data_IF_713936109068
#
_entry.id   IF_713936109068
#
_cell.length_a   1.000
_cell.length_b   1.000
_cell.length_c   1.000
_cell.angle_alpha   90.00
_cell.angle_beta   90.00
_cell.angle_gamma   90.00
#
_symmetry.space_group_name_H-M   'P 1'
#
loop_
_entity.id
_entity.type
_entity.pdbx_description
1 polymer ?
#
# COMPACT_ATOMS: atom_id res chain seq x y z
N UNK A 1 22.67 -5.32 13.67
CA UNK A 1 22.98 -3.58 13.54
C UNK A 1 21.41 -3.45 13.64
N UNK A 2 20.77 -2.10 13.31
CA UNK A 2 20.41 -1.47 12.64
C UNK A 2 20.19 -0.20 11.81
N UNK A 3 19.31 -0.51 10.59
CA UNK A 3 19.85 0.22 9.35
C UNK A 3 19.57 2.01 9.69
N UNK A 4 20.42 2.46 8.83
CA UNK A 4 20.71 3.87 9.06
C UNK A 4 19.59 4.50 8.22
N UNK A 5 19.30 3.76 7.23
CA UNK A 5 18.19 4.18 6.18
C UNK A 5 16.42 4.04 6.81
N UNK A 6 16.44 3.01 7.23
CA UNK A 6 15.33 2.71 8.00
C UNK A 6 15.45 2.19 9.10
N UNK A 7 14.75 2.74 10.04
CA UNK A 7 14.94 2.30 11.38
C UNK A 7 14.06 0.68 12.06
N UNK A 8 13.35 0.76 11.02
CA UNK A 8 12.32 -0.84 11.53
C UNK A 8 13.12 -1.96 11.04
N UNK A 9 14.08 -1.85 10.36
CA UNK A 9 15.03 -2.82 9.45
C UNK A 9 16.35 -2.61 10.47
N UNK A 10 16.23 -4.11 10.74
CA UNK A 10 17.75 -4.91 11.40
C UNK A 10 18.13 -5.66 10.78
N UNK A 11 19.53 -6.14 10.75
CA UNK A 11 20.15 -7.01 9.86
C UNK A 11 21.57 -7.64 10.62
N UNK A 12 21.97 -8.70 10.58
CA UNK A 12 23.51 -9.56 11.00
C UNK A 12 23.87 -10.52 10.06
N UNK A 13 25.40 -10.18 9.45
CA UNK A 13 25.89 -11.33 8.73
C UNK A 13 27.18 -11.23 9.94
N UNK A 14 27.43 -12.72 9.75
CA UNK A 14 28.55 -13.47 10.12
C UNK A 14 29.29 -14.83 9.27
N UNK A 15 30.15 -14.30 8.57
CA UNK A 15 30.40 -15.58 7.65
C UNK A 15 29.49 -15.77 6.44
N UNK A 16 29.02 -16.69 6.62
CA UNK A 16 28.12 -16.99 5.26
C UNK A 16 26.77 -17.19 5.74
N UNK A 17 26.67 -16.61 7.47
CA UNK A 17 24.90 -16.36 7.58
C UNK A 17 24.72 -15.11 7.89
N UNK A 18 23.79 -14.80 7.54
CA UNK A 18 22.77 -13.51 7.22
C UNK A 18 21.35 -14.18 8.15
N UNK A 19 20.55 -12.62 8.62
CA UNK A 19 19.22 -12.71 8.69
C UNK A 19 18.91 -10.99 8.83
N UNK A 20 17.66 -11.01 8.27
CA UNK A 20 17.55 -9.21 7.89
C UNK A 20 16.11 -9.94 9.16
N UNK A 21 15.90 -8.29 9.78
CA UNK A 21 14.71 -8.35 10.79
C UNK A 21 13.81 -7.13 10.05
N UNK A 22 12.76 -7.26 9.89
CA UNK A 22 11.98 -6.06 9.70
C UNK A 22 10.64 -6.35 10.74
N UNK A 23 10.80 -5.35 11.38
CA UNK A 23 9.17 -4.16 12.39
C UNK A 23 8.43 -3.56 11.89
N UNK A 24 7.38 -4.04 12.07
CA UNK A 24 5.79 -3.18 11.49
C UNK A 24 5.25 -3.05 12.45
N UNK A 25 4.77 -2.26 13.63
CA UNK A 25 4.19 -2.33 14.61
C UNK A 25 4.00 -3.88 15.54
N UNK A 26 3.07 -4.65 15.42
CA UNK A 26 3.25 -6.10 16.17
C UNK A 26 3.79 -7.00 14.95
N UNK A 27 3.79 -6.80 13.87
CA UNK A 27 4.32 -8.23 13.27
C UNK A 27 6.03 -8.14 12.95
N UNK A 28 5.98 -9.03 13.04
CA UNK A 28 7.67 -9.19 12.71
C UNK A 28 8.02 -10.08 11.12
N UNK A 29 8.83 -9.53 10.44
CA UNK A 29 9.01 -10.09 9.30
C UNK A 29 10.82 -10.85 9.67
N UNK A 30 11.06 -11.47 9.44
CA UNK A 30 12.01 -12.67 9.15
C UNK A 30 12.55 -13.38 8.24
N UNK A 31 13.88 -12.59 7.91
CA UNK A 31 14.32 -13.64 6.18
C UNK A 31 16.24 -13.85 6.53
N UNK A 32 16.22 -14.77 6.12
CA UNK A 32 17.89 -15.10 6.33
C UNK A 32 17.91 -16.98 6.43
N UNK A 33 19.55 -17.30 6.18
CA UNK A 33 19.83 -18.71 6.59
C UNK A 33 20.05 -19.30 7.66
N UNK A 34 19.78 -18.21 9.20
CA UNK A 34 19.50 -18.75 10.54
C UNK A 34 19.07 -18.81 10.90
N UNK A 35 18.10 -20.02 11.67
CA UNK A 35 17.71 -20.66 12.20
C UNK A 35 17.75 -20.74 13.88
N UNK A 36 18.50 -20.00 14.37
CA UNK A 36 19.17 -20.11 15.82
C UNK A 36 18.40 -18.66 16.35
N UNK A 37 18.81 -17.48 15.71
CA UNK A 37 17.95 -16.29 15.35
C UNK A 37 16.35 -16.70 15.96
N UNK A 38 16.05 -17.11 15.02
CA UNK A 38 14.69 -17.09 15.31
C UNK A 38 13.85 -18.01 16.55
N UNK A 39 14.68 -18.66 16.82
CA UNK A 39 13.99 -19.95 18.16
C UNK A 39 15.05 -18.85 19.12
N UNK A 40 15.89 -18.30 19.43
CA UNK A 40 16.07 -17.26 19.85
C UNK A 40 15.11 -15.95 20.68
N UNK A 41 14.36 -15.59 19.31
CA UNK A 41 13.30 -14.55 19.52
C UNK A 41 12.12 -15.33 19.94
N UNK A 42 11.99 -16.11 19.93
CA UNK A 42 10.54 -17.32 20.26
C UNK A 42 10.76 -17.48 22.03
N UNK A 43 12.18 -17.69 22.44
CA UNK A 43 12.10 -18.01 23.66
C UNK A 43 12.54 -16.62 24.65
N UNK A 44 12.74 -15.38 24.12
CA UNK A 44 12.74 -14.13 24.39
C UNK A 44 11.20 -13.66 24.59
N UNK A 45 9.86 -13.52 23.96
CA UNK A 45 9.00 -13.03 23.34
C UNK A 45 7.83 -13.93 23.16
N UNK A 46 7.06 -13.76 23.56
CA UNK A 46 5.53 -14.53 23.24
C UNK A 46 4.92 -13.91 21.77
N UNK A 47 5.52 -15.20 21.40
CA UNK A 47 5.63 -14.73 19.17
C UNK A 47 4.48 -15.64 19.20
N UNK A 48 3.66 -15.88 18.18
CA UNK A 48 3.36 -16.36 17.26
C UNK A 48 4.16 -16.69 16.03
N UNK A 49 4.37 -17.87 15.67
CA UNK A 49 4.73 -18.36 14.36
C UNK A 49 3.97 -18.49 13.29
N UNK A 50 3.77 -17.58 12.23
CA UNK A 50 2.83 -17.72 10.84
C UNK A 50 3.31 -18.74 10.29
N UNK A 51 4.86 -19.02 10.08
CA UNK A 51 5.56 -20.02 9.22
C UNK A 51 6.05 -19.24 8.02
N UNK A 52 5.88 -19.65 6.77
CA UNK A 52 6.22 -18.43 5.79
C UNK A 52 5.08 -18.18 5.42
N UNK A 53 5.58 -16.57 5.25
CA UNK A 53 4.54 -15.63 4.97
C UNK A 53 4.50 -15.52 3.71
N UNK A 54 2.25 -15.73 4.02
CA UNK A 54 1.73 -15.47 2.66
C UNK A 54 1.16 -14.46 2.29
N UNK A 55 1.32 -13.25 3.43
CA UNK A 55 0.73 -12.43 3.40
C UNK A 55 1.43 -11.04 4.44
N UNK A 56 1.72 -10.12 3.60
CA UNK A 56 2.16 -8.82 4.44
C UNK A 56 1.95 -7.77 4.36
N UNK A 57 1.07 -6.62 5.18
CA UNK A 57 0.78 -5.37 4.98
C UNK A 57 0.04 -5.31 3.95
N UNK A 58 -0.66 -6.51 3.69
CA UNK A 58 -1.94 -6.67 2.67
C UNK A 58 -1.64 -6.70 1.30
N UNK A 59 0.06 -6.96 1.11
CA UNK A 59 0.62 -7.56 0.15
C UNK A 59 0.70 -9.47 -0.02
N UNK A 60 0.29 -10.09 -0.85
CA UNK A 60 0.47 -11.07 -0.92
C UNK A 60 1.66 -11.50 -1.53
N UNK A 61 2.65 -12.52 -0.91
CA UNK A 61 3.63 -12.75 -1.51
C UNK A 61 4.03 -14.50 -1.74
N UNK A 62 4.37 -14.51 -2.80
CA UNK A 62 4.34 -15.81 -3.47
C UNK A 62 5.77 -16.31 -4.38
N UNK A 63 6.72 -17.06 -3.32
CA UNK A 63 8.04 -17.04 -3.49
C UNK A 63 8.31 -18.70 -4.95
N UNK A 64 9.04 -19.03 -5.52
CA UNK A 64 9.50 -20.05 -6.11
C UNK A 64 11.08 -20.06 -5.63
N UNK A 65 11.37 -21.35 -4.95
CA UNK A 65 13.41 -20.66 -4.47
C UNK A 65 14.02 -21.55 -5.66
N UNK A 66 12.84 -22.58 -6.30
CA UNK A 66 14.06 -23.10 -7.35
C UNK A 66 14.62 -22.39 -8.66
N UNK A 67 13.43 -21.37 -9.33
CA UNK A 67 13.70 -20.62 -10.10
C UNK A 67 14.33 -18.93 -9.80
N UNK A 68 14.34 -18.90 -8.28
CA UNK A 68 14.82 -17.56 -7.89
C UNK A 68 13.68 -16.86 -7.99
N UNK A 69 12.27 -16.87 -8.46
CA UNK A 69 11.37 -15.98 -8.38
C UNK A 69 10.91 -15.75 -7.10
N UNK A 70 10.34 -13.85 -7.08
CA UNK A 70 9.40 -13.59 -5.77
C UNK A 70 8.27 -12.95 -6.60
N UNK A 71 7.22 -13.09 -6.49
CA UNK A 71 5.55 -12.67 -6.50
C UNK A 71 5.55 -11.54 -5.69
N UNK A 72 4.62 -10.70 -5.77
CA UNK A 72 4.45 -9.70 -4.92
C UNK A 72 3.32 -9.15 -5.65
N UNK A 73 2.07 -9.16 -4.68
CA UNK A 73 0.58 -8.76 -5.16
C UNK A 73 -0.04 -8.10 -4.33
N UNK A 74 -1.34 -7.36 -4.72
CA UNK A 74 -2.34 -6.67 -3.65
C UNK A 74 -3.32 -7.25 -3.92
N UNK A 75 -4.37 -8.46 -5.01
CA UNK A 75 -5.28 -8.43 -5.22
C UNK A 75 -6.49 -8.59 -4.18
N UNK A 76 -5.74 -9.07 -2.86
CA UNK A 76 -7.15 -8.98 -1.75
C UNK A 76 -7.44 -7.35 -1.38
N UNK A 77 -5.99 -6.61 -1.72
CA UNK A 77 -6.28 -5.36 -0.74
C UNK A 77 -7.54 -4.40 -1.54
N UNK A 78 -6.61 -4.55 -3.23
CA UNK A 78 -7.60 -3.93 -4.09
C UNK A 78 -9.22 -4.01 -4.21
N UNK A 79 -9.16 -6.03 -3.56
CA UNK A 79 -10.87 -6.08 -3.82
C UNK A 79 -11.55 -5.39 -2.46
N UNK A 80 -11.01 -5.13 -1.55
CA UNK A 80 -11.17 -4.45 -0.47
C UNK A 80 -11.52 -3.20 -0.76
N UNK A 81 -10.55 -2.48 -1.57
CA UNK A 81 -10.96 -0.98 -1.58
C UNK A 81 -12.35 -1.14 -2.32
N UNK A 82 -11.98 -1.60 -3.42
CA UNK A 82 -13.52 -1.68 -4.91
C UNK A 82 -14.73 -2.06 -3.93
N UNK A 83 -14.80 -2.83 -2.53
CA UNK A 83 -15.60 -3.29 -2.28
C UNK A 83 -16.08 -1.51 -1.72
N UNK A 84 -15.33 -1.22 -0.47
CA UNK A 84 -15.07 -0.13 0.18
C UNK A 84 -16.30 0.98 -0.73
N UNK A 85 -15.80 1.01 -1.55
CA UNK A 85 -16.35 2.37 -2.59
C UNK A 85 -17.57 1.69 -3.57
N UNK A 86 -18.07 0.74 -3.34
CA UNK A 86 -18.85 -0.04 -4.25
C UNK A 86 -18.68 0.48 -5.90
N UNK A 87 -17.51 -0.38 -5.97
CA UNK A 87 -17.00 -0.61 -7.64
C UNK A 87 -16.62 -1.69 -8.10
N UNK A 88 -17.32 -2.90 -7.14
CA UNK A 88 -16.85 -3.79 -7.70
C UNK A 88 -17.49 -4.55 -9.15
N UNK A 89 -18.84 -3.74 -9.15
CA UNK A 89 -19.07 -4.17 -10.37
C UNK A 89 -18.37 -3.05 -11.74
N UNK A 90 -17.80 -2.05 -11.39
CA UNK A 90 -16.85 -1.25 -12.78
C UNK A 90 -16.12 -1.94 -13.27
N UNK A 91 -16.28 -1.48 -15.00
CA UNK A 91 -15.63 -2.03 -16.13
C UNK A 91 -14.38 -1.85 -15.83
N UNK A 92 -13.00 -2.13 -15.70
CA UNK A 92 -11.63 -1.78 -15.70
C UNK A 92 -11.25 -0.79 -17.48
N UNK A 93 -10.85 0.21 -16.88
CA UNK A 93 -10.48 1.08 -18.03
C UNK A 93 -8.95 1.28 -18.51
N UNK A 94 -8.65 1.45 -19.32
CA UNK A 94 -7.16 1.66 -19.56
C UNK A 94 -6.28 2.89 -19.14
N UNK A 95 -6.64 3.46 -19.34
CA UNK A 95 -6.33 4.85 -18.95
C UNK A 95 -7.02 5.77 -17.36
N UNK A 96 -6.43 5.71 -16.25
CA UNK A 96 -6.64 5.91 -15.38
C UNK A 96 -7.10 7.76 -15.29
N UNK A 97 -6.29 8.35 -16.13
CA UNK A 97 -7.69 9.85 -16.25
C UNK A 97 -7.35 9.96 -17.77
N UNK A 98 -8.75 9.99 -18.51
CA UNK A 98 -9.21 10.40 -19.93
C UNK A 98 -8.60 11.33 -20.41
N UNK A 99 -8.09 11.28 -21.53
CA UNK A 99 -7.39 12.31 -22.42
C UNK A 99 -8.24 12.99 -22.68
N UNK A 100 -8.08 14.74 -22.56
CA UNK A 100 -8.95 15.90 -22.66
C UNK A 100 -9.96 16.51 -21.01
N UNK A 101 -9.58 15.27 -20.21
CA UNK A 101 -9.83 15.50 -18.94
C UNK A 101 -8.53 16.94 -18.38
N UNK A 102 -9.22 17.81 -17.66
CA UNK A 102 -8.08 19.13 -17.07
C UNK A 102 -9.44 19.32 -15.79
N UNK A 103 -8.51 19.19 -14.54
CA UNK A 103 -8.83 19.59 -13.33
C UNK A 103 -8.68 20.99 -13.31
N UNK A 104 -9.25 21.87 -12.59
CA UNK A 104 -8.85 23.69 -12.33
C UNK A 104 -9.20 23.96 -11.03
N UNK A 105 -8.47 24.35 -10.34
CA UNK A 105 -8.85 25.13 -9.24
C UNK A 105 -10.60 25.81 -9.15
N UNK A 106 -11.00 26.30 -10.45
CA UNK A 106 -12.26 27.16 -10.90
C UNK A 106 -13.67 25.85 -10.40
N UNK A 107 -12.88 24.42 -10.13
CA UNK A 107 -14.11 24.09 -10.19
C UNK A 107 -14.11 22.85 -8.64
N UNK A 108 -13.47 23.99 -7.50
CA UNK A 108 -13.32 23.74 -6.16
C UNK A 108 -14.93 24.25 -5.81
N UNK A 109 -15.14 23.79 -4.34
CA UNK A 109 -16.22 24.03 -4.09
C UNK A 109 -16.50 26.00 -3.72
N UNK A 110 -17.53 26.95 -4.07
CA UNK A 110 -17.27 28.09 -3.79
C UNK A 110 -17.65 28.81 -3.06
N UNK A 111 -19.23 27.68 -2.75
CA UNK A 111 -20.33 27.85 -1.37
C UNK A 111 -20.40 27.12 -0.37
N UNK A 112 -20.68 27.55 0.92
CA UNK A 112 -20.69 26.33 1.84
C UNK A 112 -21.41 25.52 1.55
N UNK A 113 -22.42 25.41 0.82
CA UNK A 113 -23.57 24.16 0.66
C UNK A 113 -22.60 23.45 -0.03
N UNK A 114 -21.81 23.90 -1.44
CA UNK A 114 -21.18 23.04 -2.17
C UNK A 114 -20.00 21.87 -0.92
N UNK A 115 -19.33 22.71 -0.32
CA UNK A 115 -18.12 22.69 0.75
C UNK A 115 -19.00 21.98 1.80
N UNK A 116 -20.22 21.79 2.21
CA UNK A 116 -21.07 20.39 3.20
C UNK A 116 -21.24 19.02 2.66
N UNK A 117 -21.67 19.43 0.90
CA UNK A 117 -22.17 18.45 0.17
C UNK A 117 -20.33 17.56 -0.13
N UNK A 118 -19.44 18.24 -0.21
CA UNK A 118 -18.51 17.71 -0.40
C UNK A 118 -17.58 16.86 0.62
N UNK A 119 -17.68 17.38 1.86
CA UNK A 119 -17.50 17.00 3.39
C UNK A 119 -17.81 15.40 3.74
N UNK A 120 -18.89 15.21 3.06
CA UNK A 120 -19.11 13.71 2.98
C UNK A 120 -18.65 12.60 2.31
N UNK A 121 -17.98 13.10 1.10
CA UNK A 121 -16.89 12.08 0.40
C UNK A 121 -15.97 11.78 0.77
N UNK A 122 -15.94 10.51 1.03
CA UNK A 122 -14.77 9.68 1.62
C UNK A 122 -13.21 9.76 0.41
N UNK A 123 -13.00 11.03 0.18
CA UNK A 123 -11.73 11.31 -0.89
C UNK A 123 -10.79 10.90 -0.43
N UNK A 124 -10.21 11.67 0.70
CA UNK A 124 -8.93 11.31 1.52
C UNK A 124 -8.61 10.21 1.39
N UNK A 125 -9.35 9.16 1.56
CA UNK A 125 -9.70 7.48 2.03
C UNK A 125 -9.61 7.06 0.44
N UNK A 126 -10.41 7.58 -0.56
CA UNK A 126 -9.82 6.67 -1.51
C UNK A 126 -8.36 7.05 -1.84
N UNK A 127 -8.14 8.08 -1.78
CA UNK A 127 -6.43 8.73 -2.31
C UNK A 127 -5.83 8.11 -1.99
N UNK A 128 -6.08 7.86 -0.42
CA UNK A 128 -4.91 7.26 0.52
C UNK A 128 -4.36 5.87 0.31
N UNK A 129 -6.02 5.20 0.02
CA UNK A 129 -6.09 3.43 -1.09
C UNK A 129 -5.38 3.25 -1.83
N UNK A 130 -5.78 4.35 -2.68
CA UNK A 130 -4.82 4.41 -4.06
C UNK A 130 -3.10 4.63 -4.27
N UNK A 131 -2.54 5.17 -3.06
CA UNK A 131 -1.70 5.79 -2.88
C UNK A 131 -0.98 4.17 -2.51
N UNK A 132 -1.36 4.07 -1.24
CA UNK A 132 -0.91 2.77 -0.79
C UNK A 132 -0.69 1.07 -2.43
N UNK A 133 -1.72 1.59 -3.18
CA UNK A 133 -1.66 0.27 -3.68
C UNK A 133 -0.48 0.30 -4.88
N UNK A 134 -0.60 2.40 -5.55
CA UNK A 134 0.46 2.55 -6.01
C UNK A 134 2.10 2.79 -5.68
N UNK A 135 2.29 2.83 -4.51
CA UNK A 135 3.46 2.32 -4.19
C UNK A 135 4.02 1.24 -4.23
N UNK A 136 3.20 0.21 -4.17
CA UNK A 136 3.48 -1.04 -3.36
C UNK A 136 3.37 -1.91 -4.98
N UNK A 137 2.49 -2.20 -5.60
CA UNK A 137 2.40 -2.74 -6.92
C UNK A 137 1.49 -2.14 -8.13
N UNK A 138 1.50 -0.96 -7.95
CA UNK A 138 0.72 -0.44 -9.36
C UNK A 138 1.25 0.98 -9.24
N UNK A 139 2.71 1.02 -9.56
CA UNK A 139 3.31 2.44 -9.93
C UNK A 139 2.66 2.97 -11.95
N UNK A 140 2.03 1.89 -12.27
CA UNK A 140 1.07 2.78 -13.66
C UNK A 140 0.10 3.52 -13.33
N UNK A 141 -0.35 3.73 -12.50
CA UNK A 141 -1.27 4.59 -11.46
C UNK A 141 -0.62 6.09 -10.91
N UNK A 142 0.91 6.11 -11.13
CA UNK A 142 1.53 6.93 -9.94
C UNK A 142 1.10 8.80 -11.10
N UNK A 143 0.62 8.57 -11.50
CA UNK A 143 0.65 9.92 -12.48
C UNK A 143 -0.78 10.48 -12.28
N UNK A 144 -1.81 9.71 -12.19
CA UNK A 144 -3.12 9.69 -12.00
C UNK A 144 -3.01 10.37 -10.63
N UNK A 145 -2.74 9.31 -9.64
CA UNK A 145 -2.72 9.28 -8.09
C UNK A 145 -1.94 10.78 -7.88
N UNK A 146 -1.33 10.91 -7.99
CA UNK A 146 -0.05 12.37 -7.97
C UNK A 146 -1.13 13.85 -8.56
N UNK A 147 -1.71 13.71 -9.47
CA UNK A 147 -2.77 14.43 -10.08
C UNK A 147 -3.99 14.86 -8.82
N UNK A 148 -4.45 13.97 -9.25
CA UNK A 148 -5.31 13.61 -7.49
C UNK A 148 -5.60 13.95 -6.25
N UNK A 149 -4.01 13.79 -6.27
CA UNK A 149 -3.49 14.15 -4.43
C UNK A 149 -3.67 15.59 -4.18
N UNK A 150 -3.30 16.73 -5.73
CA UNK A 150 -3.46 18.21 -5.03
C UNK A 150 -4.32 18.97 -5.02
N UNK A 151 -5.65 18.04 -5.29
CA UNK A 151 -7.09 18.33 -4.95
C UNK A 151 -7.97 17.55 -3.19
N UNK A 152 -6.55 17.27 -2.36
CA UNK A 152 -7.36 16.79 -1.49
C UNK A 152 -7.29 17.80 0.06
N UNK A 153 -7.45 18.76 -0.11
CA UNK A 153 -7.50 20.71 0.63
C UNK A 153 -9.25 20.92 -0.32
N UNK A 154 -9.37 20.61 -1.70
CA UNK A 154 -10.16 21.79 -1.65
C UNK A 154 -10.61 20.75 -2.95
N UNK A 155 -11.44 19.75 -2.73
CA UNK A 155 -12.41 18.58 -3.14
C UNK A 155 -13.95 19.81 -4.16
N UNK A 156 -13.62 19.22 -5.74
CA UNK A 156 -14.50 19.78 -6.26
C UNK A 156 -15.64 18.39 -6.80
N UNK A 157 -16.96 18.37 -6.84
CA UNK A 157 -17.89 17.34 -7.28
C UNK A 157 -17.04 16.33 -9.37
N UNK A 158 -16.56 17.24 -9.80
CA UNK A 158 -16.07 16.65 -10.95
C UNK A 158 -14.57 15.56 -10.63
N UNK A 159 -13.76 16.73 -9.50
CA UNK A 159 -12.95 15.84 -9.51
C UNK A 159 -13.24 14.13 -8.96
N UNK A 160 -14.03 14.38 -7.84
CA UNK A 160 -14.42 13.16 -7.48
C UNK A 160 -15.32 11.91 -8.22
N UNK A 161 -15.37 12.53 -9.16
CA UNK A 161 -16.02 11.60 -10.49
C UNK A 161 -15.19 10.85 -11.27
N UNK A 162 -13.97 11.23 -11.66
CA UNK A 162 -12.64 11.20 -11.91
C UNK A 162 -11.96 9.95 -10.98
N UNK A 163 -12.09 9.73 -9.92
CA UNK A 163 -11.49 8.84 -9.00
C UNK A 163 -12.62 7.50 -8.76
#
# INVERSE_FOLDING_TARGET
>A
MRSKVDHCVYYKHVGNHFIYVVLYVDDMLLDGNNMEVKLGLSSMFDMKDLSATNLILGMEIKGNHADMKLWLNQRKYIETILHRFNMQECKPVKVPIPVGVRLFAKQCPKTKEEEEDMSHVPYASAIGSLMYAMVCTRPDITHAVGVLNMYMLNLGKDTWTIV
#
